data_IF_813176266901
#
_entry.id   IF_813176266901
#
_cell.length_a   1.000
_cell.length_b   1.000
_cell.length_c   1.000
_cell.angle_alpha   90.00
_cell.angle_beta   90.00
_cell.angle_gamma   90.00
#
_symmetry.space_group_name_H-M   'P 1'
#
loop_
_entity.id
_entity.type
_entity.pdbx_description
1 polymer ?
#
# COMPACT_ATOMS: atom_id res chain seq x y z
N UNK A 1 -0.68 15.56 -17.43
CA UNK A 1 -0.48 14.41 -16.35
C UNK A 1 -0.73 13.51 -17.30
N UNK A 2 -0.43 12.08 -17.28
CA UNK A 2 -0.01 10.82 -17.99
C UNK A 2 -0.19 9.69 -16.77
N UNK A 3 -0.59 8.51 -16.91
CA UNK A 3 -0.41 7.36 -16.49
C UNK A 3 -1.34 7.04 -15.44
N UNK A 4 -0.81 6.68 -14.15
CA UNK A 4 -1.66 5.92 -13.42
C UNK A 4 -1.93 7.81 -12.30
N UNK A 5 -1.18 8.23 -12.66
CA UNK A 5 -1.41 10.04 -11.84
C UNK A 5 -2.99 9.74 -12.36
N UNK A 6 -3.49 10.10 -13.28
CA UNK A 6 -4.75 9.83 -13.86
C UNK A 6 -5.99 9.43 -13.22
N UNK A 7 -5.21 8.41 -12.76
CA UNK A 7 -6.19 7.32 -12.20
C UNK A 7 -6.70 6.56 -13.46
N UNK A 8 -6.32 6.69 -14.51
CA UNK A 8 -6.76 5.20 -15.84
C UNK A 8 -5.75 4.09 -15.21
N UNK A 9 -6.89 3.20 -14.54
CA UNK A 9 -6.79 1.86 -14.26
C UNK A 9 -7.89 1.19 -14.47
N UNK A 10 -7.92 -0.43 -14.99
CA UNK A 10 -9.28 -0.88 -14.81
C UNK A 10 -9.07 -2.33 -14.23
N UNK A 11 -9.89 -2.98 -13.59
CA UNK A 11 -10.02 -4.22 -13.31
C UNK A 11 -10.74 -4.79 -14.59
N UNK A 12 -10.13 -6.12 -14.63
CA UNK A 12 -11.06 -7.34 -15.70
C UNK A 12 -10.95 -8.61 -15.24
N UNK A 13 -12.37 -8.80 -14.16
CA UNK A 13 -12.42 -10.33 -13.43
C UNK A 13 -11.26 -9.96 -12.45
N UNK A 14 -10.61 -11.11 -12.52
CA UNK A 14 -9.16 -11.48 -11.20
C UNK A 14 -7.50 -10.18 -11.63
N UNK A 15 -7.99 -9.71 -12.68
CA UNK A 15 -6.56 -8.76 -13.46
C UNK A 15 -7.04 -7.54 -13.21
N UNK A 16 -5.80 -7.04 -12.83
CA UNK A 16 -5.75 -5.52 -12.74
C UNK A 16 -4.52 -5.01 -13.97
N UNK A 17 -5.16 -3.88 -15.01
CA UNK A 17 -4.19 -2.80 -15.72
C UNK A 17 -4.46 -1.28 -15.92
N UNK A 18 -2.74 -1.09 -16.03
CA UNK A 18 -2.58 0.15 -15.58
C UNK A 18 -1.69 0.27 -16.82
N UNK A 19 -1.09 -0.12 -17.27
CA UNK A 19 0.18 -0.17 -18.01
C UNK A 19 -0.24 0.28 -19.69
N UNK A 20 -1.37 -0.57 -19.90
CA UNK A 20 -1.93 -0.20 -21.02
C UNK A 20 -2.44 1.23 -21.34
N UNK A 21 -3.35 1.40 -20.33
CA UNK A 21 -4.05 2.91 -20.29
C UNK A 21 -2.74 4.07 -20.12
N UNK A 22 -1.83 3.60 -19.50
CA UNK A 22 -0.84 4.75 -18.95
C UNK A 22 -0.34 5.10 -20.45
N UNK A 23 0.42 4.19 -21.28
CA UNK A 23 1.23 4.08 -22.44
C UNK A 23 0.13 5.19 -23.21
N UNK A 24 -0.87 4.66 -23.82
CA UNK A 24 -2.27 5.49 -24.18
C UNK A 24 -2.47 6.69 -24.14
N UNK A 25 -2.12 6.99 -22.41
CA UNK A 25 -2.87 8.52 -22.28
C UNK A 25 -1.51 9.02 -22.35
N UNK A 26 -0.06 8.77 -22.23
CA UNK A 26 1.22 9.52 -22.61
C UNK A 26 1.01 9.75 -24.22
N UNK A 27 0.46 8.63 -25.19
CA UNK A 27 0.41 8.94 -26.81
C UNK A 27 -0.28 10.10 -27.30
N UNK A 28 -1.21 10.27 -26.07
CA UNK A 28 -2.65 11.37 -26.64
C UNK A 28 -1.63 12.13 -25.93
N UNK A 29 -1.45 12.74 -24.60
CA UNK A 29 -0.65 13.43 -24.24
C UNK A 29 0.44 14.18 -25.39
N UNK A 30 1.12 13.70 -26.14
CA UNK A 30 1.73 13.86 -27.01
C UNK A 30 1.49 14.78 -28.15
N UNK A 31 0.34 13.48 -28.73
CA UNK A 31 -0.44 14.26 -29.77
C UNK A 31 -0.86 15.44 -29.40
N UNK A 32 -1.08 15.72 -28.46
CA UNK A 32 -2.27 17.35 -27.76
C UNK A 32 -0.73 18.30 -27.90
N UNK A 33 0.45 17.96 -27.04
CA UNK A 33 1.42 18.82 -27.13
C UNK A 33 1.86 19.00 -28.92
N UNK A 34 1.75 18.47 -29.64
CA UNK A 34 2.44 18.77 -31.04
C UNK A 34 1.00 18.97 -31.96
N UNK A 35 0.27 19.05 -31.49
CA UNK A 35 -1.12 19.84 -32.51
C UNK A 35 -0.84 21.65 -31.82
N UNK A 36 -0.63 21.20 -30.59
CA UNK A 36 -0.63 22.73 -29.66
C UNK A 36 0.45 23.91 -30.29
N UNK A 37 1.93 23.02 -30.40
CA UNK A 37 2.76 23.32 -31.02
C UNK A 37 3.62 24.15 -31.88
N UNK A 38 2.10 23.14 -33.25
CA UNK A 38 1.98 23.44 -34.58
C UNK A 38 1.33 24.79 -34.66
N UNK A 39 0.53 24.90 -33.86
CA UNK A 39 -0.61 26.58 -33.81
C UNK A 39 0.71 27.25 -32.49
N UNK A 40 1.61 27.06 -31.98
CA UNK A 40 2.13 27.72 -31.27
C UNK A 40 1.61 28.70 -30.06
N UNK A 41 0.33 27.49 -29.81
CA UNK A 41 -0.82 27.98 -28.79
C UNK A 41 -1.01 26.87 -27.82
N UNK A 42 -0.02 27.17 -26.41
CA UNK A 42 -0.24 26.08 -24.99
C UNK A 42 -1.19 26.63 -24.02
N UNK A 43 -2.59 27.71 -24.75
CA UNK A 43 -3.75 28.23 -23.50
C UNK A 43 -4.11 26.88 -23.31
N UNK A 44 -5.15 26.67 -22.18
CA UNK A 44 -6.74 25.82 -22.41
C UNK A 44 -6.81 25.76 -23.67
N UNK A 45 -7.51 26.21 -24.13
CA UNK A 45 -7.85 26.01 -25.47
C UNK A 45 -7.32 24.62 -26.33
N UNK A 46 -6.42 24.81 -26.21
CA UNK A 46 -5.29 23.63 -27.58
C UNK A 46 -5.36 22.66 -26.78
N UNK A 47 -5.40 22.87 -25.23
CA UNK A 47 -4.59 21.40 -24.56
C UNK A 47 -5.83 20.68 -24.07
N UNK A 48 -7.24 21.84 -23.59
CA UNK A 48 -8.07 20.72 -23.88
C UNK A 48 -8.73 19.32 -24.80
N UNK A 49 -8.20 19.66 -26.14
CA UNK A 49 -8.24 18.39 -27.01
C UNK A 49 -7.66 16.89 -25.94
N UNK A 50 -6.52 17.15 -25.09
CA UNK A 50 -6.67 15.82 -24.36
C UNK A 50 -7.27 15.73 -24.19
N UNK A 51 -8.51 15.88 -22.98
CA UNK A 51 -9.44 15.54 -22.34
C UNK A 51 -10.39 14.16 -22.93
N UNK A 52 -10.50 15.31 -24.86
CA UNK A 52 -11.15 14.38 -25.74
C UNK A 52 -10.66 13.02 -25.71
N UNK A 53 -8.96 13.26 -26.37
CA UNK A 53 -8.13 11.82 -26.26
C UNK A 53 -8.67 10.95 -25.38
N UNK A 54 -8.66 11.28 -23.87
CA UNK A 54 -9.06 10.03 -22.62
C UNK A 54 -10.24 10.45 -22.55
N UNK A 55 -11.17 9.97 -23.15
CA UNK A 55 -12.78 10.13 -22.83
C UNK A 55 -12.55 8.01 -23.35
N UNK A 56 -12.25 7.19 -23.97
CA UNK A 56 -12.30 6.17 -24.52
C UNK A 56 -11.37 5.40 -23.13
N UNK A 57 -10.74 6.05 -21.99
CA UNK A 57 -9.48 5.74 -21.34
C UNK A 57 -10.98 5.59 -20.01
N UNK A 58 -11.10 6.48 -19.69
CA UNK A 58 -12.49 6.97 -18.71
C UNK A 58 -13.60 6.06 -18.85
N UNK A 59 -14.12 6.16 -20.10
CA UNK A 59 -15.49 5.08 -19.92
C UNK A 59 -14.89 3.71 -19.70
N UNK A 60 -13.57 2.70 -20.00
CA UNK A 60 -13.15 1.50 -19.57
C UNK A 60 -12.91 1.69 -17.89
N UNK A 61 -12.77 2.62 -17.18
CA UNK A 61 -12.65 2.81 -16.11
C UNK A 61 -14.19 3.08 -15.24
N UNK A 62 -14.95 3.72 -15.88
CA UNK A 62 -16.66 3.34 -15.15
C UNK A 62 -17.11 2.38 -15.29
N UNK A 63 -16.81 1.97 -16.47
CA UNK A 63 -17.19 0.35 -16.59
C UNK A 63 -16.69 -0.44 -15.61
N UNK A 64 -15.30 -0.79 -15.58
CA UNK A 64 -14.63 -1.63 -14.55
C UNK A 64 -15.52 -1.16 -13.13
N UNK A 65 -15.58 0.28 -12.61
CA UNK A 65 -16.16 0.47 -11.61
C UNK A 65 -17.10 -0.13 -11.36
N UNK A 66 -18.18 0.11 -12.33
CA UNK A 66 -19.47 -0.73 -12.07
C UNK A 66 -19.63 -2.09 -12.06
N UNK A 67 -18.60 -2.37 -12.86
CA UNK A 67 -18.43 -4.04 -12.83
C UNK A 67 -18.36 -4.71 -11.02
N UNK A 68 -17.44 -3.64 -10.83
CA UNK A 68 -16.65 -4.31 -9.20
C UNK A 68 -17.66 -4.15 -8.33
N UNK A 69 -18.73 -3.06 -8.31
CA UNK A 69 -19.74 -3.37 -7.76
C UNK A 69 -20.63 -4.22 -8.03
N UNK A 70 -20.47 -4.87 -8.80
CA UNK A 70 -21.48 -6.25 -8.70
C UNK A 70 -20.73 -7.74 -8.57
N UNK A 71 -19.50 -7.37 -8.41
CA UNK A 71 -18.74 -8.80 -8.69
C UNK A 71 -17.94 -8.73 -7.01
N UNK A 72 -18.21 -7.85 -6.66
CA UNK A 72 -17.23 -7.41 -5.30
C UNK A 72 -18.45 -7.13 -4.24
N UNK A 73 -19.77 -7.54 -3.82
CA UNK A 73 -20.55 -7.59 -2.84
C UNK A 73 -19.98 -8.63 -2.32
N UNK A 74 -20.49 -8.33 -0.82
CA UNK A 74 -20.51 -9.19 0.02
C UNK A 74 -20.92 -10.67 0.06
N UNK A 75 -22.29 -10.59 -0.78
CA UNK A 75 -22.34 -11.97 -1.43
C UNK A 75 -21.44 -12.63 -2.17
N UNK A 76 -21.07 -11.85 -3.53
CA UNK A 76 -19.93 -12.89 -3.93
C UNK A 76 -18.64 -13.50 -3.32
N UNK A 77 -18.20 -12.22 -2.05
CA UNK A 77 -16.98 -12.85 -1.83
C UNK A 77 -17.53 -14.09 -0.61
N UNK A 78 -18.73 -13.86 -0.02
CA UNK A 78 -18.85 -14.89 1.21
C UNK A 78 -20.14 -15.85 1.24
N UNK A 79 -20.65 -16.11 0.19
CA UNK A 79 -22.42 -16.67 -0.28
C UNK A 79 -21.76 -17.62 -0.82
N UNK A 80 -21.42 -16.99 -2.25
CA UNK A 80 -21.40 -17.69 -3.39
C UNK A 80 -19.84 -18.68 -3.30
N UNK A 81 -18.94 -18.89 -2.81
CA UNK A 81 -17.93 -19.62 -2.45
C UNK A 81 -17.90 -20.90 -1.27
N UNK A 82 -18.68 -20.36 0.10
CA UNK A 82 -19.33 -21.40 0.58
C UNK A 82 -20.47 -22.16 0.10
N UNK A 83 -21.28 -21.87 -1.00
CA UNK A 83 -22.20 -22.91 -1.63
C UNK A 83 -21.51 -23.80 -2.29
N UNK A 84 -20.70 -22.92 -3.28
CA UNK A 84 -19.25 -23.36 -4.48
C UNK A 84 -19.11 -24.84 -3.67
N UNK A 85 -18.29 -24.24 -2.37
CA UNK A 85 -17.92 -25.60 -1.74
C UNK A 85 -18.51 -26.41 -1.07
N UNK A 86 -19.58 -25.91 -0.68
CA UNK A 86 -20.76 -27.30 -0.08
C UNK A 86 -21.53 -27.93 -1.27
N UNK A 87 -21.20 -27.53 -2.37
CA UNK A 87 -21.92 -28.30 -3.71
C UNK A 87 -20.75 -29.16 -4.64
N UNK A 88 -19.75 -28.82 -3.76
CA UNK A 88 -18.11 -29.59 -4.56
C UNK A 88 -17.60 -29.32 -5.39
N UNK A 89 -17.71 -27.96 -5.82
CA UNK A 89 -16.56 -27.47 -6.67
C UNK A 89 -16.00 -26.96 -5.98
N UNK A 90 -14.61 -27.14 -6.20
CA UNK A 90 -13.71 -26.61 -5.54
C UNK A 90 -12.78 -27.58 -4.29
N UNK A 91 -12.91 -29.25 -5.10
CA UNK A 91 -11.73 -30.27 -4.11
C UNK A 91 -10.24 -29.50 -4.43
N UNK A 92 -10.10 -28.30 -3.86
CA UNK A 92 -8.34 -28.04 -4.12
C UNK A 92 -7.46 -28.96 -3.39
N UNK A 93 -6.65 -29.64 -4.50
CA UNK A 93 -5.49 -30.48 -3.77
C UNK A 93 -4.95 -29.56 -2.66
N UNK A 94 -4.56 -30.47 -1.63
CA UNK A 94 -4.15 -29.85 -0.22
C UNK A 94 -3.01 -28.29 -0.86
N UNK A 95 -3.46 -27.01 -0.44
CA UNK A 95 -2.71 -26.38 -0.61
C UNK A 95 -1.28 -26.31 0.41
N UNK A 96 0.00 -26.49 -0.45
CA UNK A 96 0.78 -26.44 1.28
C UNK A 96 1.02 -25.70 2.16
N UNK A 97 0.37 -26.66 3.07
CA UNK A 97 0.07 -26.15 4.39
C UNK A 97 1.27 -25.24 4.68
N UNK A 98 0.74 -23.73 5.15
CA UNK A 98 2.09 -22.53 5.45
C UNK A 98 2.76 -23.23 6.60
N UNK A 99 3.57 -23.25 6.70
CA UNK A 99 4.91 -24.13 7.55
C UNK A 99 4.67 -23.11 8.46
N UNK A 100 4.30 -23.72 9.68
CA UNK A 100 4.24 -22.97 11.00
C UNK A 100 5.06 -22.94 11.86
N UNK A 101 6.34 -22.77 10.99
CA UNK A 101 8.14 -22.37 11.79
C UNK A 101 7.91 -21.00 11.17
N UNK A 102 7.57 -20.81 10.04
CA UNK A 102 7.48 -19.21 9.16
C UNK A 102 6.95 -17.88 9.85
N UNK A 103 5.86 -18.84 10.95
CA UNK A 103 5.26 -18.19 11.52
C UNK A 103 5.61 -17.31 13.31
N UNK A 104 7.11 -18.03 14.14
CA UNK A 104 7.11 -17.68 14.71
C UNK A 104 8.48 -16.60 14.67
N UNK A 105 8.76 -16.15 13.58
CA UNK A 105 9.54 -15.19 13.29
C UNK A 105 8.91 -13.61 13.42
N UNK A 106 9.82 -12.74 13.93
CA UNK A 106 9.42 -11.69 14.59
C UNK A 106 9.10 -10.70 13.12
N UNK A 107 7.97 -9.84 12.82
CA UNK A 107 7.68 -9.43 11.46
C UNK A 107 9.08 -8.63 11.45
N UNK A 108 9.96 -7.73 12.27
CA UNK A 108 11.28 -7.01 11.45
C UNK A 108 11.86 -7.97 11.15
N UNK A 109 12.42 -9.31 11.84
CA UNK A 109 13.23 -10.03 10.80
C UNK A 109 13.01 -10.79 9.61
N UNK A 110 11.53 -11.02 8.91
CA UNK A 110 11.22 -11.26 7.99
C UNK A 110 11.26 -9.87 7.13
N UNK A 111 10.82 -9.26 7.39
CA UNK A 111 10.61 -8.14 6.68
C UNK A 111 12.62 -7.39 6.32
N UNK A 112 13.13 -7.79 7.32
CA UNK A 112 14.85 -6.96 7.31
C UNK A 112 15.74 -8.52 6.22
N UNK A 113 15.02 -9.62 6.01
CA UNK A 113 15.56 -10.39 5.10
C UNK A 113 14.87 -10.44 3.52
N UNK A 114 14.09 -9.50 3.22
CA UNK A 114 13.32 -9.43 2.10
C UNK A 114 14.02 -8.05 1.65
N UNK A 115 14.43 -6.74 2.54
CA UNK A 115 15.04 -6.30 2.55
C UNK A 115 16.27 -6.40 2.09
N UNK A 116 17.57 -7.07 2.42
CA UNK A 116 18.57 -7.50 2.49
C UNK A 116 18.89 -7.75 0.82
N UNK A 117 17.54 -8.65 0.13
CA UNK A 117 18.11 -9.24 -0.98
C UNK A 117 17.91 -7.61 -2.54
N UNK A 118 16.93 -6.96 -1.80
CA UNK A 118 16.59 -5.40 -2.51
C UNK A 118 18.05 -4.82 -2.90
N UNK A 119 18.36 -4.42 -4.01
CA UNK A 119 19.87 -3.37 -4.62
C UNK A 119 18.97 -2.06 -4.01
N UNK A 120 19.40 -1.56 -3.11
CA UNK A 120 19.06 -0.08 -2.68
C UNK A 120 20.23 0.76 -2.37
N UNK A 121 20.13 2.01 -2.97
CA UNK A 121 20.82 3.15 -2.99
C UNK A 121 20.40 4.41 -2.43
N UNK A 122 20.88 4.51 -1.35
CA UNK A 122 20.40 5.49 -0.06
C UNK A 122 21.00 6.98 0.04
N UNK A 123 20.37 7.83 -0.42
CA UNK A 123 20.37 9.03 -0.06
C UNK A 123 20.96 9.35 1.51
N UNK A 124 21.77 9.71 1.65
CA UNK A 124 22.32 9.52 3.43
C UNK A 124 22.35 11.78 3.60
N UNK A 125 21.93 12.35 3.15
CA UNK A 125 21.83 13.91 2.70
C UNK A 125 20.19 14.24 3.44
N UNK A 126 19.41 13.47 2.28
CA UNK A 126 18.20 13.63 2.44
C UNK A 126 17.03 12.30 2.07
N UNK A 127 15.89 12.62 3.12
CA UNK A 127 15.03 11.63 3.34
C UNK A 127 14.30 12.47 2.06
N UNK A 128 14.02 11.56 1.24
CA UNK A 128 12.32 11.63 0.14
C UNK A 128 10.94 11.88 0.37
N UNK A 129 10.78 11.42 1.96
CA UNK A 129 10.08 11.55 2.83
C UNK A 129 9.94 12.55 3.94
N UNK A 130 9.49 13.92 4.48
CA UNK A 130 8.51 14.12 5.24
C UNK A 130 7.65 13.62 6.73
N UNK A 131 8.22 13.24 7.31
CA UNK A 131 7.36 13.15 8.47
C UNK A 131 7.49 13.93 9.71
N UNK A 132 6.41 14.91 9.88
CA UNK A 132 6.04 15.21 11.61
C UNK A 132 5.54 13.97 12.50
N UNK A 133 6.97 13.53 13.39
CA UNK A 133 6.87 12.57 14.23
C UNK A 133 6.16 12.60 15.19
N UNK A 134 5.96 13.80 15.15
CA UNK A 134 4.90 14.16 17.10
C UNK A 134 3.37 14.35 16.29
N UNK A 135 3.25 14.75 15.52
CA UNK A 135 1.71 14.57 14.59
C UNK A 135 1.65 13.34 14.57
N UNK A 136 2.09 12.34 13.83
CA UNK A 136 2.07 11.02 13.48
C UNK A 136 2.15 10.14 15.22
N UNK A 137 2.84 10.49 15.93
CA UNK A 137 2.54 9.84 17.35
C UNK A 137 1.11 9.97 17.95
N UNK A 138 0.48 11.15 17.47
CA UNK A 138 -0.67 11.77 18.30
C UNK A 138 -1.99 10.98 17.82
N UNK A 139 -1.94 10.40 16.40
CA UNK A 139 -3.08 9.24 15.81
C UNK A 139 -3.13 8.57 16.67
N UNK A 140 -4.40 8.04 16.69
CA UNK A 140 -4.54 7.40 18.02
C UNK A 140 -4.49 5.89 17.59
N UNK A 141 -4.49 5.58 15.65
CA UNK A 141 -4.02 4.30 15.11
C UNK A 141 -3.06 3.99 14.47
N UNK A 142 -2.45 5.10 14.67
CA UNK A 142 -0.63 5.01 13.35
C UNK A 142 -0.84 3.95 12.20
N UNK A 143 -1.43 4.01 11.83
CA UNK A 143 -1.72 3.58 10.46
C UNK A 143 -0.32 3.17 9.77
N UNK A 144 0.34 4.03 9.63
CA UNK A 144 1.54 4.15 8.99
C UNK A 144 2.46 3.00 9.18
N UNK A 145 2.55 2.19 10.18
CA UNK A 145 2.78 1.26 10.94
C UNK A 145 2.86 -0.18 10.51
N UNK A 146 1.45 -0.61 10.24
CA UNK A 146 1.01 -1.90 10.01
C UNK A 146 0.85 -1.79 8.53
N UNK A 147 0.46 -0.73 7.87
CA UNK A 147 0.33 -0.63 6.02
C UNK A 147 1.79 0.05 5.14
N UNK A 148 3.27 0.22 6.04
CA UNK A 148 4.30 0.06 5.25
C UNK A 148 4.89 -1.46 4.99
N UNK A 149 5.06 -1.62 3.75
CA UNK A 149 5.52 -2.76 3.87
C UNK A 149 6.60 -3.53 3.88
N UNK A 150 7.87 -2.35 4.47
CA UNK A 150 9.06 -2.34 4.28
C UNK A 150 9.35 -1.73 5.78
N UNK A 151 8.22 -1.69 6.82
CA UNK A 151 8.88 -1.24 7.91
C UNK A 151 9.48 0.49 8.46
N UNK A 152 8.68 1.09 7.50
CA UNK A 152 9.78 2.45 7.83
C UNK A 152 9.18 3.21 8.92
N UNK A 153 8.16 2.64 9.10
CA UNK A 153 7.05 3.44 10.28
C UNK A 153 7.34 2.12 11.79
N UNK A 154 7.88 2.30 12.79
CA UNK A 154 7.82 1.97 14.13
C UNK A 154 7.10 2.21 15.30
N UNK A 155 6.80 1.68 16.20
CA UNK A 155 6.33 2.05 17.63
C UNK A 155 6.81 1.64 18.83
N UNK A 156 7.29 2.91 19.06
CA UNK A 156 8.22 2.73 20.39
C UNK A 156 7.75 2.76 21.67
N UNK A 157 7.89 1.71 22.64
CA UNK A 157 7.14 1.73 23.93
C UNK A 157 8.30 1.85 24.83
N UNK A 158 7.49 1.43 26.49
CA UNK A 158 8.20 1.08 27.53
C UNK A 158 8.51 -0.46 27.27
N UNK A 159 8.51 -1.12 26.40
CA UNK A 159 7.99 -2.84 26.24
C UNK A 159 9.08 -2.50 25.01
N UNK A 160 9.77 -2.01 24.11
CA UNK A 160 10.72 -1.91 23.17
C UNK A 160 9.87 -1.42 22.14
N UNK A 161 10.61 -2.01 20.62
CA UNK A 161 10.41 -1.24 19.44
C UNK A 161 9.38 -2.53 18.68
N UNK A 162 8.09 -2.26 18.13
CA UNK A 162 7.56 -2.60 17.24
C UNK A 162 6.94 -2.33 15.66
N UNK A 163 7.31 -3.06 14.50
CA UNK A 163 7.39 -2.76 13.64
C UNK A 163 5.47 -3.60 12.97
N UNK A 164 5.00 -4.31 13.86
CA UNK A 164 3.92 -4.77 13.58
C UNK A 164 2.82 -4.78 14.99
N UNK A 165 1.33 -4.57 14.77
CA UNK A 165 0.56 -4.81 15.88
C UNK A 165 0.24 -5.83 16.27
N UNK A 166 0.80 -6.98 15.31
CA UNK A 166 0.44 -8.29 15.61
C UNK A 166 1.34 -8.97 16.70
N UNK A 167 2.77 -8.05 16.33
CA UNK A 167 4.20 -8.64 17.22
C UNK A 167 4.08 -8.15 18.65
N UNK A 168 3.32 -7.00 19.01
CA UNK A 168 3.18 -6.54 20.02
C UNK A 168 1.90 -7.10 20.68
N UNK A 169 0.76 -7.88 19.77
CA UNK A 169 -0.35 -8.04 20.71
C UNK A 169 0.12 -9.68 20.86
N UNK A 170 1.20 -10.21 20.33
CA UNK A 170 1.36 -11.80 20.94
C UNK A 170 2.61 -11.43 22.20
N UNK A 171 2.94 -10.60 22.11
CA UNK A 171 4.07 -10.19 23.04
C UNK A 171 3.24 -9.72 24.23
N UNK A 172 1.93 -9.16 24.32
CA UNK A 172 1.75 -8.69 25.49
C UNK A 172 0.37 -10.01 26.11
N UNK A 173 -0.22 -10.74 25.07
CA UNK A 173 -0.56 -12.30 25.19
C UNK A 173 0.39 -13.34 25.70
N UNK A 174 1.35 -12.88 25.85
CA UNK A 174 2.33 -14.08 26.22
C UNK A 174 2.60 -13.89 27.55
N UNK A 175 2.54 -12.83 28.22
CA UNK A 175 2.26 -11.82 29.26
C UNK A 175 1.41 -12.62 30.35
N UNK A 176 0.54 -12.53 29.52
CA UNK A 176 -0.67 -13.44 30.52
C UNK A 176 -0.51 -14.52 30.58
N UNK A 177 0.41 -15.11 30.33
CA UNK A 177 0.34 -16.59 30.66
C UNK A 177 -0.53 -17.89 30.29
N UNK A 178 -1.69 -17.66 30.04
CA UNK A 178 -2.63 -18.84 30.06
C UNK A 178 -3.06 -17.66 28.56
N UNK A 179 -4.08 -18.95 27.55
CA UNK A 179 -4.53 -19.03 26.52
C UNK A 179 -6.03 -18.89 26.19
N UNK A 180 -6.56 -18.35 27.52
CA UNK A 180 -8.12 -17.90 27.42
C UNK A 180 -8.47 -16.57 27.20
N UNK A 181 -9.99 -16.54 27.12
CA UNK A 181 -10.91 -15.42 26.19
C UNK A 181 -10.01 -14.34 26.79
N UNK A 182 -10.20 -14.39 28.75
CA UNK A 182 -10.43 -13.10 29.32
C UNK A 182 -8.76 -12.94 29.12
N UNK A 183 -7.51 -13.79 28.47
CA UNK A 183 -6.27 -13.44 28.43
C UNK A 183 -6.35 -12.56 27.17
N UNK A 184 -6.68 -13.09 26.23
CA UNK A 184 -7.13 -12.59 24.62
C UNK A 184 -7.61 -10.60 25.13
N UNK A 185 -8.69 -10.93 25.72
CA UNK A 185 -8.83 -9.23 25.60
C UNK A 185 -8.66 -8.54 26.48
N UNK A 186 -7.74 -8.73 27.40
CA UNK A 186 -6.72 -7.97 28.19
C UNK A 186 -5.70 -7.85 27.65
N UNK A 187 -4.98 -8.81 26.76
CA UNK A 187 -4.16 -8.49 25.88
C UNK A 187 -4.26 -7.59 24.80
N UNK A 188 -5.45 -7.59 24.78
CA UNK A 188 -6.06 -6.59 23.24
C UNK A 188 -5.76 -4.88 23.44
N UNK A 189 -6.83 -4.95 24.83
CA UNK A 189 -7.02 -3.81 25.67
C UNK A 189 -6.00 -3.56 26.24
N UNK A 190 -4.32 -3.69 26.65
CA UNK A 190 -3.02 -3.65 26.25
C UNK A 190 -2.35 -3.01 25.07
N UNK A 191 -2.55 -3.85 24.43
CA UNK A 191 -1.87 -3.24 22.74
C UNK A 191 -2.39 -1.81 22.37
N UNK A 192 -3.88 -2.33 22.32
CA UNK A 192 -4.66 -0.53 21.87
C UNK A 192 -4.39 0.67 23.12
N UNK A 193 -3.95 0.28 24.09
CA UNK A 193 -3.26 1.39 25.11
C UNK A 193 -1.74 1.97 24.60
N UNK A 194 -0.82 0.71 24.54
CA UNK A 194 0.43 0.74 24.08
C UNK A 194 0.23 1.55 22.53
N UNK A 195 -0.37 0.92 21.80
CA UNK A 195 -0.78 1.69 20.61
C UNK A 195 -1.01 3.49 20.54
N UNK A 196 -1.81 3.88 21.57
CA UNK A 196 -2.57 5.05 21.83
C UNK A 196 -1.08 5.84 21.95
N UNK A 197 -0.55 5.26 23.04
CA UNK A 197 0.60 6.28 24.07
C UNK A 197 2.13 6.14 23.57
N UNK A 198 2.31 5.73 22.45
CA UNK A 198 3.79 4.46 22.38
C UNK A 198 4.31 5.98 21.07
N UNK A 199 5.14 5.98 20.88
CA UNK A 199 6.07 6.80 20.28
C UNK A 199 6.02 6.46 18.56
N UNK A 200 5.88 7.04 17.65
CA UNK A 200 5.64 6.37 16.18
C UNK A 200 7.27 7.20 15.50
N UNK A 201 8.10 6.30 15.47
CA UNK A 201 9.64 6.50 14.57
C UNK A 201 9.60 6.10 13.23
N UNK A 202 10.06 7.33 12.64
CA UNK A 202 10.44 6.60 10.92
C UNK A 202 11.93 6.54 10.52
N UNK A 203 12.07 5.47 9.74
CA UNK A 203 13.53 5.52 9.02
C UNK A 203 13.69 5.38 7.30
N UNK A 204 13.93 6.56 6.56
CA UNK A 204 13.65 5.60 5.46
C UNK A 204 14.56 5.05 4.59
N UNK A 205 15.46 4.45 5.22
CA UNK A 205 16.87 3.79 4.40
C UNK A 205 15.95 2.58 3.87
N UNK A 206 14.93 1.87 4.39
CA UNK A 206 14.33 1.05 3.13
C UNK A 206 13.64 1.26 2.73
N UNK A 207 12.58 2.50 2.07
CA UNK A 207 11.34 2.85 1.61
C UNK A 207 11.72 2.24 -0.03
N UNK A 208 10.57 1.58 -0.31
CA UNK A 208 10.49 0.72 -1.85
C UNK A 208 9.96 1.79 -2.57
N UNK A 209 9.71 3.18 -2.29
CA UNK A 209 8.93 4.31 -3.31
C UNK A 209 7.52 3.59 -3.37
N UNK A 210 6.77 2.94 -2.37
CA UNK A 210 5.37 2.78 -2.91
C UNK A 210 4.19 3.76 -2.72
N UNK A 211 4.75 4.44 -2.40
CA UNK A 211 3.51 6.18 -1.96
C UNK A 211 2.32 5.90 -0.75
N UNK A 212 2.26 4.40 -0.06
CA UNK A 212 1.27 4.01 0.68
C UNK A 212 1.21 5.58 1.54
N UNK A 213 1.97 5.77 2.69
CA UNK A 213 1.92 6.74 3.75
C UNK A 213 1.89 7.67 3.55
N UNK A 214 1.95 8.39 1.80
CA UNK A 214 1.46 9.52 1.27
C UNK A 214 0.15 9.70 0.95
N UNK A 215 0.00 8.36 0.76
CA UNK A 215 -2.17 8.62 0.01
C UNK A 215 -2.61 8.23 1.73
N UNK A 216 -2.34 7.40 2.63
CA UNK A 216 -3.22 7.14 3.78
C UNK A 216 -3.70 8.23 5.15
N UNK A 217 -2.06 9.20 4.58
CA UNK A 217 -2.20 10.11 6.08
C UNK A 217 -2.26 11.44 5.65
N UNK A 218 -2.64 12.60 6.25
CA UNK A 218 -3.04 13.59 5.92
C UNK A 218 -1.58 14.62 5.16
N UNK A 219 -1.47 15.60 4.11
CA UNK A 219 -0.28 15.76 3.52
C UNK A 219 0.87 16.59 4.80
N UNK A 220 0.14 17.31 6.09
CA UNK A 220 0.95 18.11 7.11
C UNK A 220 1.14 17.20 7.68
N UNK A 221 1.20 15.56 7.91
CA UNK A 221 1.67 14.49 8.98
C UNK A 221 2.54 13.75 7.97
N UNK A 222 2.58 13.47 6.47
CA UNK A 222 3.63 12.78 5.91
C UNK A 222 3.42 12.95 4.49
N UNK A 223 4.28 13.78 4.78
CA UNK A 223 4.20 14.07 3.05
C UNK A 223 5.19 13.27 2.10
N UNK A 224 4.55 12.74 1.77
CA UNK A 224 5.68 11.70 0.30
C UNK A 224 6.36 12.72 -1.23
N UNK A 225 7.71 12.75 -1.18
CA UNK A 225 8.16 12.83 -2.19
C UNK A 225 9.21 11.91 -2.78
N UNK A 226 9.40 12.28 -4.08
CA UNK A 226 10.46 10.83 -4.82
C UNK A 226 12.18 11.10 -4.47
N UNK A 227 12.87 9.70 -4.62
CA UNK A 227 13.87 10.05 -4.43
C UNK A 227 14.28 10.69 -6.14
N UNK A 228 15.67 11.20 -5.77
CA UNK A 228 16.19 11.87 -6.73
C UNK A 228 17.73 11.03 -7.30
N UNK A 229 18.18 11.46 -8.29
CA UNK A 229 19.06 11.00 -8.89
C UNK A 229 19.73 9.41 -9.25
N UNK A 230 18.63 8.71 -8.83
CA UNK A 230 19.27 7.37 -9.03
C UNK A 230 19.13 6.91 -8.04
N UNK A 231 18.37 7.49 -6.99
CA UNK A 231 18.67 7.26 -5.34
C UNK A 231 17.01 5.93 -5.10
N UNK A 232 17.08 5.22 -4.38
CA UNK A 232 15.97 4.67 -3.77
C UNK A 232 16.47 3.40 -4.33
N UNK A 233 14.66 2.42 -4.24
CA UNK A 233 15.48 1.44 -4.36
C UNK A 233 15.53 0.71 -6.06
N UNK A 234 16.26 -0.17 -6.12
CA UNK A 234 16.49 -0.78 -8.12
C UNK A 234 15.73 -1.71 -8.24
N UNK A 235 14.38 -2.10 -8.53
CA UNK A 235 13.64 -3.10 -9.06
C UNK A 235 14.46 -3.67 -10.79
N UNK A 236 14.85 -5.33 -10.09
CA UNK A 236 15.13 -6.16 -11.41
C UNK A 236 14.45 -7.14 -11.46
N UNK A 237 13.80 -7.39 -13.12
CA UNK A 237 12.84 -8.08 -13.68
C UNK A 237 11.29 -7.65 -12.92
N UNK A 238 10.90 -6.78 -12.74
CA UNK A 238 9.47 -6.28 -11.69
C UNK A 238 8.56 -7.10 -12.52
#
# INVERSE_FOLDING_TARGET
MAGDSLGVFYKMGALIDGMRPAIASGIAAAKTFIEAKKRNDFGEASLSVYRTLLEPLYRRVEKSRSNSRLTEGRFAYSVLPSIGFSLGFGKSSAGRVINMRDVQRDAVQKIQQYIGKLEYHEDKVRSHIAVDEDAASRDQFKAWIPLCPVSCYTLVTEKGVFSSFRDLYLHNLRKQGENSAEAMKKALEMTWSDIRNGLLKFDHVACVACGTCGVIGPPEVVRFGHEWHGHGVKFRYG
#
